data_IF_868597768044
#
_entry.id   IF_868597768044
#
_cell.length_a   1.000
_cell.length_b   1.000
_cell.length_c   1.000
_cell.angle_alpha   90.00
_cell.angle_beta   90.00
_cell.angle_gamma   90.00
#
_symmetry.space_group_name_H-M   'P 1'
#
loop_
_entity.id
_entity.type
_entity.pdbx_description
1 polymer ?
#
# COMPACT_ATOMS: atom_id res chain seq x y z
N UNK A 1 -3.96 -10.05 34.09
CA UNK A 1 -3.29 -9.93 32.56
C UNK A 1 -4.00 -8.90 32.11
N UNK A 2 -3.87 -7.40 32.08
CA UNK A 2 -4.01 -6.37 31.18
C UNK A 2 -5.93 -6.08 31.30
N UNK A 3 -6.31 -5.79 32.35
CA UNK A 3 -7.67 -4.46 32.59
C UNK A 3 -7.04 -3.20 32.73
N UNK A 4 -6.98 -2.88 31.41
CA UNK A 4 -6.78 -1.29 31.12
C UNK A 4 -7.81 -0.96 30.26
N UNK A 5 -8.60 -0.25 30.62
CA UNK A 5 -9.76 0.41 29.92
C UNK A 5 -9.48 1.19 28.84
N UNK A 6 -8.54 0.28 27.15
CA UNK A 6 -8.40 0.77 26.52
C UNK A 6 -9.50 2.00 26.03
N UNK A 7 -9.50 3.37 26.15
CA UNK A 7 -10.00 4.12 24.97
C UNK A 7 -10.24 4.07 23.95
N UNK A 8 -11.76 3.62 23.42
CA UNK A 8 -11.19 3.11 22.46
C UNK A 8 -10.96 4.16 20.55
N UNK A 9 -10.05 3.45 19.93
CA UNK A 9 -9.03 4.41 19.31
C UNK A 9 -9.59 5.81 18.20
N UNK A 10 -11.03 5.58 18.56
CA UNK A 10 -11.65 7.26 17.97
C UNK A 10 -11.95 8.52 18.95
N UNK A 11 -11.76 8.09 20.30
CA UNK A 11 -11.55 9.04 21.52
C UNK A 11 -10.53 9.69 21.33
N UNK A 12 -9.38 9.30 20.90
CA UNK A 12 -8.47 9.99 20.93
C UNK A 12 -8.67 11.25 19.74
N UNK A 13 -8.61 12.64 20.24
CA UNK A 13 -9.44 13.39 19.33
C UNK A 13 -8.06 13.69 18.31
N UNK A 14 -7.06 13.71 18.15
CA UNK A 14 -6.12 13.81 16.70
C UNK A 14 -6.45 12.57 15.87
N UNK A 15 -6.92 11.38 16.24
CA UNK A 15 -7.14 10.18 15.46
C UNK A 15 -8.34 10.52 14.73
N UNK A 16 -9.64 11.25 15.34
CA UNK A 16 -10.64 11.84 15.07
C UNK A 16 -10.73 12.84 13.36
N UNK A 17 -9.37 13.99 13.66
CA UNK A 17 -9.27 14.77 12.96
C UNK A 17 -8.23 14.30 11.69
N UNK A 18 -7.11 13.19 11.79
CA UNK A 18 -6.84 12.77 10.80
C UNK A 18 -8.21 11.61 10.05
N UNK A 19 -8.89 11.12 10.67
CA UNK A 19 -9.90 10.60 9.81
C UNK A 19 -10.55 11.78 9.44
N UNK A 20 -11.40 12.54 10.08
CA UNK A 20 -12.07 13.52 8.75
C UNK A 20 -10.96 14.44 7.82
N UNK A 21 -9.68 14.59 7.61
CA UNK A 21 -8.68 14.81 7.12
C UNK A 21 -8.90 13.89 5.49
N UNK A 22 -8.96 12.54 5.79
CA UNK A 22 -8.59 11.41 5.42
C UNK A 22 -9.64 11.31 4.30
N UNK A 23 -11.08 11.31 5.00
CA UNK A 23 -12.38 11.42 4.18
C UNK A 23 -12.46 12.93 3.28
N UNK A 24 -11.99 14.37 3.68
CA UNK A 24 -11.85 15.12 2.89
C UNK A 24 -10.60 15.19 2.02
N UNK A 25 -9.59 14.69 1.78
CA UNK A 25 -8.57 14.09 1.12
C UNK A 25 -9.28 13.29 0.09
N UNK A 26 -9.82 12.01 0.30
CA UNK A 26 -10.56 11.30 -0.51
C UNK A 26 -11.30 11.67 -1.40
N UNK A 27 -12.53 12.90 -0.71
CA UNK A 27 -13.25 13.12 -1.87
C UNK A 27 -12.69 14.63 -2.51
N UNK A 28 -11.58 15.21 -2.12
CA UNK A 28 -10.80 15.93 -3.12
C UNK A 28 -10.14 14.88 -4.24
N UNK A 29 -9.57 13.80 -4.36
CA UNK A 29 -9.29 12.61 -5.28
C UNK A 29 -10.51 12.11 -6.22
N UNK A 30 -11.52 11.81 -6.03
CA UNK A 30 -12.23 11.18 -5.85
C UNK A 30 -12.72 11.06 -7.57
N UNK A 31 -12.84 12.42 -8.16
CA UNK A 31 -13.10 12.24 -9.47
C UNK A 31 -11.53 11.83 -10.02
N UNK A 32 -10.83 12.29 -10.27
CA UNK A 32 -9.57 11.38 -10.35
C UNK A 32 -9.49 9.88 -10.55
N UNK A 33 -9.89 9.91 -9.27
CA UNK A 33 -9.88 7.67 -8.79
C UNK A 33 -11.17 7.49 -9.84
N UNK A 34 -12.15 7.45 -9.95
CA UNK A 34 -13.52 7.40 -10.98
C UNK A 34 -12.64 7.29 -11.98
N UNK A 35 -11.48 7.98 -12.47
CA UNK A 35 -11.78 7.83 -14.33
C UNK A 35 -10.16 6.95 -14.11
N UNK A 36 -9.24 6.80 -13.38
CA UNK A 36 -8.66 5.42 -12.70
C UNK A 36 -9.28 4.70 -12.95
N UNK A 37 -10.48 4.07 -12.47
CA UNK A 37 -10.81 2.47 -12.20
C UNK A 37 -10.66 1.70 -13.73
N UNK A 38 -10.99 2.14 -14.51
CA UNK A 38 -11.48 1.29 -15.69
C UNK A 38 -10.19 0.90 -16.03
N UNK A 39 -8.66 1.97 -15.79
CA UNK A 39 -7.01 1.43 -16.38
C UNK A 39 -6.80 0.31 -15.47
N UNK A 40 -7.47 0.95 -13.88
CA UNK A 40 -7.22 -0.07 -13.11
C UNK A 40 -7.06 -1.81 -13.19
N UNK A 41 -8.60 -1.43 -13.78
CA UNK A 41 -9.65 -2.98 -13.59
C UNK A 41 -8.78 -3.87 -14.98
N UNK A 42 -7.91 -2.80 -15.96
CA UNK A 42 -7.35 -3.27 -17.38
C UNK A 42 -6.11 -3.80 -17.13
N UNK A 43 -5.16 -3.14 -15.84
CA UNK A 43 -4.10 -3.22 -14.94
C UNK A 43 -4.50 -4.83 -14.08
N UNK A 44 -5.10 -5.05 -13.99
CA UNK A 44 -5.80 -6.45 -13.34
C UNK A 44 -5.66 -7.68 -14.00
N UNK A 45 -6.31 -7.80 -15.15
CA UNK A 45 -6.82 -8.63 -16.05
C UNK A 45 -5.16 -8.82 -17.16
N UNK A 46 -4.51 -7.50 -17.77
CA UNK A 46 -3.91 -7.46 -18.47
C UNK A 46 -2.29 -6.72 -17.97
N UNK A 47 -0.95 -7.71 -18.39
CA UNK A 47 0.12 -6.63 -17.91
C UNK A 47 0.55 -5.65 -18.29
N UNK A 48 -0.31 -5.17 -19.97
CA UNK A 48 -0.05 -4.45 -20.32
C UNK A 48 -0.79 -3.25 -20.08
N UNK A 49 -1.64 -3.51 -19.51
CA UNK A 49 -2.66 -2.14 -18.72
C UNK A 49 -1.27 -1.36 -17.61
N UNK A 50 -0.46 -1.93 -16.91
CA UNK A 50 0.58 -1.41 -16.22
C UNK A 50 1.35 0.05 -16.95
N UNK A 51 1.75 -0.62 -18.59
CA UNK A 51 2.27 0.21 -19.29
C UNK A 51 1.57 1.06 -19.97
N UNK A 52 0.14 1.07 -20.07
CA UNK A 52 -0.46 1.86 -20.69
C UNK A 52 -0.71 3.23 -19.95
N UNK A 53 -0.85 3.37 -18.18
CA UNK A 53 -1.41 4.21 -17.76
C UNK A 53 0.42 5.03 -17.37
N UNK A 54 1.52 4.94 -17.84
CA UNK A 54 2.82 5.42 -18.05
C UNK A 54 2.88 6.02 -19.06
N UNK A 55 1.73 6.07 -20.44
CA UNK A 55 2.03 6.88 -21.60
C UNK A 55 1.42 8.15 -21.24
N UNK A 56 0.16 7.88 -20.20
CA UNK A 56 -0.42 8.86 -20.40
C UNK A 56 0.39 9.93 -18.75
N UNK A 57 0.91 11.40 -19.08
CA UNK A 57 1.36 12.17 -18.25
C UNK A 57 0.42 12.38 -17.05
N UNK A 58 -1.05 13.07 -17.45
CA UNK A 58 -2.08 13.23 -16.83
C UNK A 58 -2.55 12.01 -15.67
N UNK A 59 -2.90 10.61 -16.50
CA UNK A 59 -3.25 9.45 -15.46
C UNK A 59 -2.37 9.10 -14.66
N UNK A 60 -0.60 8.71 -15.08
CA UNK A 60 0.29 8.67 -14.12
C UNK A 60 0.23 9.49 -12.88
N UNK A 61 0.56 10.98 -12.95
CA UNK A 61 0.27 12.17 -12.04
C UNK A 61 -1.00 12.08 -10.89
N UNK A 62 -1.87 11.64 -11.71
CA UNK A 62 -3.75 11.16 -11.08
C UNK A 62 -3.50 10.23 -10.05
N UNK A 63 -2.97 9.20 -10.69
CA UNK A 63 -2.67 8.28 -10.08
C UNK A 63 -1.59 8.25 -8.89
N UNK A 64 -0.61 8.82 -8.62
CA UNK A 64 0.46 8.76 -8.02
C UNK A 64 -0.31 10.11 -6.82
N UNK A 65 -1.38 11.02 -7.39
CA UNK A 65 -1.86 11.84 -5.98
C UNK A 65 -2.77 10.94 -5.40
N UNK A 66 -4.05 9.87 -5.91
CA UNK A 66 -4.44 9.13 -5.33
C UNK A 66 -3.59 8.31 -4.45
N UNK A 67 -3.26 7.73 -4.91
CA UNK A 67 -2.03 6.45 -3.90
C UNK A 67 -1.14 7.54 -2.77
N UNK A 68 -0.82 8.60 -2.95
CA UNK A 68 -0.72 9.18 -1.55
C UNK A 68 -1.63 9.49 -0.65
N UNK A 69 -2.59 9.58 -1.21
CA UNK A 69 -3.94 10.11 -0.38
C UNK A 69 -4.41 8.60 -0.11
N UNK A 70 -4.21 7.46 -0.77
CA UNK A 70 -4.77 6.10 -0.04
C UNK A 70 -4.00 5.59 0.92
N UNK A 71 -2.15 6.24 0.78
CA UNK A 71 -1.73 5.91 1.85
C UNK A 71 -1.87 6.50 2.87
N UNK A 72 -2.25 7.62 3.26
CA UNK A 72 -2.85 8.18 4.36
C UNK A 72 -3.94 7.28 4.88
N UNK A 73 -4.77 6.87 3.99
CA UNK A 73 -6.04 6.08 4.58
C UNK A 73 -5.48 4.61 5.37
N UNK A 74 -4.67 3.89 4.41
CA UNK A 74 -3.87 2.56 4.60
C UNK A 74 -3.15 3.04 5.87
N UNK A 75 -2.26 3.86 6.24
CA UNK A 75 -1.85 4.43 7.50
C UNK A 75 -3.05 4.09 8.63
N UNK A 76 -3.94 4.74 8.74
CA UNK A 76 -5.22 5.20 9.95
C UNK A 76 -5.84 3.88 9.99
N UNK A 77 -5.98 2.76 8.76
CA UNK A 77 -6.30 1.17 9.04
C UNK A 77 -5.13 0.39 9.61
N UNK A 78 -4.06 0.99 9.39
CA UNK A 78 -2.83 -0.07 9.73
C UNK A 78 -3.03 0.16 11.20
N UNK A 79 -3.10 1.36 12.10
CA UNK A 79 -3.26 1.77 13.62
C UNK A 79 -3.86 1.13 14.10
N UNK A 80 -5.40 1.57 13.44
CA UNK A 80 -6.80 1.48 14.51
C UNK A 80 -6.68 -0.32 14.40
N UNK A 81 -6.47 -0.73 13.41
CA UNK A 81 -6.51 -3.02 14.01
C UNK A 81 -5.14 -3.28 13.46
N UNK A 82 -4.22 -2.54 14.28
CA UNK A 82 -2.51 -2.86 14.27
C UNK A 82 -1.81 -3.52 13.66
N UNK A 83 -2.42 -3.47 11.98
CA UNK A 83 -1.86 -4.53 10.85
C UNK A 83 -0.40 -4.43 11.29
N UNK A 84 0.52 -4.05 11.90
CA UNK A 84 1.80 -3.98 11.94
C UNK A 84 2.22 -3.64 13.75
N UNK A 85 1.92 -4.81 14.50
CA UNK A 85 2.57 -4.71 15.37
C UNK A 85 3.56 -5.01 15.64
N UNK A 86 4.94 -3.28 15.75
CA UNK A 86 5.91 -3.29 16.21
C UNK A 86 6.28 -2.86 17.48
N UNK A 87 7.23 -3.47 17.94
CA UNK A 87 7.11 -3.48 19.63
C UNK A 87 7.55 -1.85 19.66
N UNK A 88 8.60 -1.10 19.02
CA UNK A 88 8.81 0.10 19.06
C UNK A 88 7.79 1.10 19.01
N UNK A 89 6.71 0.74 18.43
CA UNK A 89 5.82 1.97 17.74
C UNK A 89 4.84 1.76 19.23
N UNK A 90 5.00 0.63 20.06
CA UNK A 90 4.47 0.67 21.08
C UNK A 90 5.07 2.23 22.75
N UNK A 91 6.16 2.48 22.22
CA UNK A 91 6.56 3.05 23.61
C UNK A 91 5.99 4.36 22.65
N UNK A 92 5.43 4.54 21.51
CA UNK A 92 5.02 6.37 20.92
C UNK A 92 3.44 6.44 21.91
N UNK A 93 3.65 7.52 22.16
CA UNK A 93 2.49 8.01 22.69
C UNK A 93 0.97 7.91 21.55
N UNK A 94 -0.25 7.11 22.00
CA UNK A 94 -1.34 6.44 21.08
C UNK A 94 -1.16 7.85 20.67
N UNK A 95 -1.48 8.84 20.84
CA UNK A 95 -2.08 10.16 19.91
C UNK A 95 -1.51 10.37 18.82
N UNK A 96 0.15 9.78 18.95
CA UNK A 96 1.39 9.81 17.74
C UNK A 96 1.60 8.64 16.85
N UNK A 97 0.52 7.82 17.35
CA UNK A 97 0.96 6.63 16.52
C UNK A 97 0.27 6.41 15.29
N UNK A 98 -0.74 6.78 15.09
CA UNK A 98 -0.96 7.11 13.27
C UNK A 98 -0.09 7.55 12.43
N UNK A 99 0.43 8.71 13.17
CA UNK A 99 1.57 9.40 12.43
C UNK A 99 2.87 8.73 12.36
N UNK A 100 3.21 8.15 13.55
CA UNK A 100 4.07 7.01 13.11
C UNK A 100 4.08 6.06 12.66
N UNK A 101 2.83 5.46 12.01
CA UNK A 101 3.24 4.52 11.04
C UNK A 101 2.82 4.74 9.40
N UNK A 102 2.30 6.20 9.16
CA UNK A 102 2.38 6.93 8.50
C UNK A 102 3.79 6.87 8.09
N UNK A 103 4.62 7.53 8.93
CA UNK A 103 6.04 7.30 8.62
C UNK A 103 6.73 6.40 8.47
N UNK A 104 6.25 5.32 8.72
CA UNK A 104 7.09 3.85 8.33
C UNK A 104 6.51 3.43 7.01
N UNK A 105 5.21 3.89 6.64
CA UNK A 105 4.95 3.22 5.38
C UNK A 105 5.92 4.56 4.44
N UNK A 106 5.71 5.37 4.71
CA UNK A 106 6.51 6.62 3.89
C UNK A 106 8.06 6.18 4.15
N UNK A 107 8.26 5.86 4.87
CA UNK A 107 10.32 5.19 4.57
C UNK A 107 9.87 4.13 3.75
N UNK A 108 9.00 2.85 3.75
CA UNK A 108 9.03 2.21 2.96
C UNK A 108 9.26 2.51 1.27
N UNK A 109 8.31 3.60 1.02
CA UNK A 109 8.31 3.68 -0.13
C UNK A 109 9.13 4.57 -0.55
N UNK A 110 10.13 5.70 0.31
CA UNK A 110 11.83 6.29 -0.14
C UNK A 110 12.45 5.24 -0.50
N UNK A 111 12.71 4.17 0.96
CA UNK A 111 13.38 2.56 0.14
C UNK A 111 13.18 2.16 -0.88
N UNK A 112 12.05 1.86 -1.30
CA UNK A 112 11.71 1.37 -2.49
C UNK A 112 12.03 2.26 -3.74
N UNK A 113 11.91 3.63 -3.37
CA UNK A 113 12.77 4.56 -4.75
C UNK A 113 14.23 5.06 -4.56
N UNK A 114 14.83 4.77 -3.38
CA UNK A 114 16.37 4.56 -3.60
C UNK A 114 16.74 2.86 -4.19
N UNK A 115 16.11 2.02 -3.99
CA UNK A 115 16.59 0.77 -4.09
C UNK A 115 16.46 0.93 -5.68
N UNK A 116 14.88 0.81 -6.17
CA UNK A 116 14.52 0.98 -7.80
C UNK A 116 16.14 2.36 -8.32
N UNK A 117 16.39 3.10 -7.94
CA UNK A 117 17.54 4.14 -8.34
C UNK A 117 18.73 3.61 -8.60
N UNK A 118 19.22 2.70 -7.82
CA UNK A 118 20.52 1.92 -7.53
C UNK A 118 20.94 0.91 -8.56
N UNK A 119 18.93 0.10 -8.66
CA UNK A 119 19.15 -1.27 -9.76
C UNK A 119 18.69 -0.66 -10.96
N UNK A 120 19.51 -0.87 -11.71
CA UNK A 120 19.59 -0.44 -13.60
C UNK A 120 18.98 -1.86 -14.34
N UNK A 121 18.06 -1.48 -14.67
CA UNK A 121 17.24 -2.28 -15.77
C UNK A 121 17.60 -2.18 -17.22
N UNK A 122 18.74 -2.38 -17.78
CA UNK A 122 19.16 -1.55 -18.71
C UNK A 122 18.94 -2.38 -20.19
N UNK A 123 17.96 -3.48 -20.02
CA UNK A 123 17.33 -3.98 -21.23
C UNK A 123 15.52 -3.88 -21.23
N UNK A 124 15.28 -2.76 -20.08
CA UNK A 124 13.84 -2.00 -20.00
C UNK A 124 13.41 -0.91 -20.32
N UNK A 125 12.67 -0.89 -21.26
CA UNK A 125 12.03 0.69 -22.09
C UNK A 125 12.02 1.29 -20.90
N UNK A 126 11.86 2.52 -21.02
CA UNK A 126 11.79 3.55 -19.94
C UNK A 126 10.26 3.24 -19.34
N UNK A 127 9.38 3.13 -20.34
CA UNK A 127 8.20 3.12 -19.87
C UNK A 127 7.70 1.87 -19.18
N UNK A 128 8.24 1.15 -19.70
CA UNK A 128 7.89 -0.65 -18.93
C UNK A 128 8.58 -0.34 -17.67
N UNK A 129 9.97 0.12 -17.39
CA UNK A 129 10.68 0.33 -16.12
C UNK A 129 9.89 1.26 -15.16
N UNK A 130 9.03 2.07 -16.01
CA UNK A 130 8.29 2.93 -14.83
C UNK A 130 7.08 2.14 -14.49
N UNK A 131 6.37 1.35 -15.37
CA UNK A 131 5.32 0.36 -14.77
C UNK A 131 5.84 -0.26 -13.93
N UNK A 132 6.99 -1.32 -14.13
CA UNK A 132 7.16 -2.12 -13.00
C UNK A 132 7.58 -1.58 -11.68
N UNK A 133 7.92 0.11 -11.21
CA UNK A 133 7.98 0.78 -10.27
C UNK A 133 6.56 1.41 -9.88
N UNK A 134 6.12 1.70 -10.48
CA UNK A 134 4.20 1.92 -10.24
C UNK A 134 3.35 0.86 -10.32
N UNK A 135 3.73 -0.27 -10.34
CA UNK A 135 2.69 -1.35 -10.38
C UNK A 135 2.35 -1.76 -8.99
N UNK A 136 2.63 -1.45 -8.06
CA UNK A 136 2.48 -1.45 -6.99
C UNK A 136 1.11 -0.46 -6.28
N UNK A 137 1.33 0.43 -6.75
CA UNK A 137 0.39 1.89 -6.68
C UNK A 137 -1.14 1.69 -7.33
N UNK A 138 -0.78 0.83 -8.24
CA UNK A 138 -2.29 0.34 -9.57
C UNK A 138 -2.93 -0.55 -8.79
N UNK A 139 -1.99 -1.94 -8.36
CA UNK A 139 -2.53 -2.78 -7.47
C UNK A 139 -2.96 -2.18 -5.80
N UNK A 140 -2.27 -1.40 -5.13
CA UNK A 140 -3.09 -0.40 -4.14
C UNK A 140 -4.27 -0.03 -4.44
N UNK A 141 -4.25 0.77 -5.15
CA UNK A 141 -5.28 1.75 -6.02
C UNK A 141 -6.75 0.64 -6.26
N UNK A 142 -6.03 -0.09 -6.22
CA UNK A 142 -7.70 -1.39 -6.56
C UNK A 142 -8.04 -2.24 -5.40
N UNK A 143 -6.93 -2.66 -4.51
CA UNK A 143 -7.44 -2.98 -3.46
C UNK A 143 -7.99 -2.09 -2.07
N UNK A 144 -7.40 -0.96 -1.82
CA UNK A 144 -8.00 0.04 -1.23
C UNK A 144 -9.23 -0.09 -0.86
N UNK A 145 -9.84 0.40 -2.05
CA UNK A 145 -11.72 0.29 -2.00
C UNK A 145 -12.24 -1.15 -1.39
N UNK A 146 -11.81 -2.23 -1.75
CA UNK A 146 -12.08 -3.69 -1.08
C UNK A 146 -11.73 -3.46 0.32
N UNK A 147 -10.62 -3.45 0.61
CA UNK A 147 -10.30 -3.04 2.45
C UNK A 147 -11.35 -1.89 2.90
N UNK A 148 -11.94 -0.57 2.71
CA UNK A 148 -12.31 0.14 2.84
C UNK A 148 -14.13 -0.06 2.93
N UNK A 149 -14.79 -0.83 2.05
CA UNK A 149 -15.88 -1.94 2.14
C UNK A 149 -15.54 -2.83 3.00
N UNK A 150 -14.93 -4.21 3.19
CA UNK A 150 -15.00 -5.03 4.21
C UNK A 150 -14.63 -4.51 5.26
N UNK A 151 -13.95 -3.65 5.88
CA UNK A 151 -14.38 -2.98 7.04
C UNK A 151 -15.62 -2.18 7.20
N UNK A 152 -16.29 -1.92 6.36
CA UNK A 152 -17.41 -1.03 6.62
C UNK A 152 -18.73 -1.99 6.80
N UNK A 153 -18.54 -3.25 6.22
CA UNK A 153 -19.23 -4.43 6.24
C UNK A 153 -19.60 -5.37 7.56
N UNK A 154 -17.70 -5.45 7.66
CA UNK A 154 -17.88 -6.04 9.03
C UNK A 154 -18.50 -5.41 10.45
N UNK A 155 -17.93 -3.60 10.45
CA UNK A 155 -18.77 -2.82 11.07
C UNK A 155 -20.13 -2.76 11.47
N UNK A 156 -20.70 -3.06 10.27
CA UNK A 156 -22.38 -3.19 10.10
C UNK A 156 -22.95 -4.58 10.73
N UNK A 157 -21.92 -5.58 10.53
CA UNK A 157 -22.14 -7.13 11.19
C UNK A 157 -21.49 -6.97 12.65
N UNK A 158 -20.66 -6.18 13.65
CA UNK A 158 -20.60 -6.19 14.69
C UNK A 158 -18.71 -7.14 14.80
N UNK A 159 -18.76 -7.36 13.84
CA UNK A 159 -17.62 -8.14 13.77
C UNK A 159 -16.80 -8.30 14.39
N UNK A 160 -15.78 -8.63 15.42
CA UNK A 160 -14.65 -8.47 16.04
C UNK A 160 -13.45 -7.91 15.63
N UNK A 161 -12.60 -6.92 16.17
CA UNK A 161 -11.16 -6.67 15.53
C UNK A 161 -10.80 -7.21 14.71
N UNK A 162 -10.32 -8.33 15.57
CA UNK A 162 -10.03 -9.62 15.26
C UNK A 162 -9.77 -10.14 13.77
N UNK A 163 -11.12 -10.57 13.65
CA UNK A 163 -11.44 -10.90 12.14
C UNK A 163 -11.12 -9.86 11.11
N UNK A 164 -11.83 -8.52 11.59
CA UNK A 164 -11.22 -7.45 10.46
C UNK A 164 -9.73 -7.81 10.43
N UNK A 165 -8.75 -7.47 11.50
CA UNK A 165 -7.40 -7.54 11.16
C UNK A 165 -7.10 -8.83 10.26
N UNK A 166 -7.76 -9.95 10.37
CA UNK A 166 -7.48 -11.29 9.71
C UNK A 166 -7.85 -11.19 7.94
N UNK A 167 -8.97 -10.57 7.92
CA UNK A 167 -9.45 -10.08 6.18
C UNK A 167 -8.56 -8.82 6.03
N UNK A 168 -8.25 -7.87 6.52
CA UNK A 168 -7.24 -7.10 5.94
C UNK A 168 -5.85 -7.17 5.75
N UNK A 169 -5.57 -8.75 6.30
CA UNK A 169 -4.18 -9.52 6.33
C UNK A 169 -4.48 -9.82 4.82
N UNK A 170 -5.09 -10.69 4.91
CA UNK A 170 -5.44 -11.34 3.76
C UNK A 170 -5.57 -10.67 2.40
N UNK A 171 -5.90 -9.67 2.48
CA UNK A 171 -6.02 -8.29 1.44
C UNK A 171 -4.94 -8.03 1.42
N UNK A 172 -4.44 -7.49 2.08
CA UNK A 172 -2.83 -7.62 2.21
C UNK A 172 -1.85 -8.03 1.43
N UNK A 173 -1.62 -9.48 1.76
CA UNK A 173 -1.59 -10.43 1.15
C UNK A 173 -1.52 -10.69 -0.50
N UNK A 174 -3.06 -10.70 -0.60
CA UNK A 174 -3.30 -10.87 -1.67
C UNK A 174 -3.12 -9.53 -3.26
N UNK A 175 -2.88 -8.11 -2.40
CA UNK A 175 -2.21 -7.11 -3.23
C UNK A 175 -1.16 -7.11 -3.87
N UNK A 176 0.04 -7.64 -2.51
CA UNK A 176 1.13 -7.96 -2.46
C UNK A 176 1.40 -8.72 -3.36
N UNK A 177 0.74 -10.28 -3.50
CA UNK A 177 0.94 -11.52 -3.86
C UNK A 177 1.37 -10.79 -5.96
N UNK A 178 -0.30 -10.12 -5.92
CA UNK A 178 -0.31 -9.85 -7.32
C UNK A 178 -0.07 -8.83 -8.08
N UNK A 179 0.68 -7.65 -6.97
CA UNK A 179 2.29 -6.81 -7.42
C UNK A 179 3.12 -7.53 -7.89
N UNK A 180 3.66 -8.75 -7.28
CA UNK A 180 5.04 -9.52 -7.37
C UNK A 180 4.88 -10.35 -8.44
N UNK A 181 3.76 -10.87 -8.96
CA UNK A 181 3.33 -11.70 -10.14
C UNK A 181 3.60 -10.86 -11.50
N UNK A 182 2.78 -9.41 -11.61
CA UNK A 182 2.62 -8.63 -11.98
C UNK A 182 3.85 -8.07 -12.86
N UNK A 183 4.50 -7.58 -11.40
CA UNK A 183 5.90 -7.10 -12.01
C UNK A 183 7.20 -8.14 -12.30
N UNK A 184 6.87 -9.47 -11.93
CA UNK A 184 7.38 -10.48 -12.76
C UNK A 184 7.46 -10.74 -13.63
N UNK A 185 5.84 -10.70 -14.35
CA UNK A 185 5.39 -10.64 -15.84
C UNK A 185 6.08 -9.83 -16.88
N UNK A 186 6.15 -8.28 -15.85
CA UNK A 186 7.23 -7.39 -17.04
C UNK A 186 8.51 -7.99 -17.14
N UNK A 187 9.42 -8.13 -16.32
CA UNK A 187 10.50 -8.72 -16.39
C UNK A 187 10.56 -9.53 -17.11
N UNK A 188 10.09 -10.60 -17.02
CA UNK A 188 10.35 -11.89 -17.92
C UNK A 188 10.35 -11.42 -19.22
N UNK A 189 9.74 -9.92 -19.56
CA UNK A 189 9.61 -9.83 -21.44
C UNK A 189 10.79 -9.49 -21.85
N UNK A 190 12.01 -9.54 -20.97
CA UNK A 190 12.82 -9.39 -21.58
C UNK A 190 14.12 -9.67 -20.59
N UNK A 191 14.04 -10.27 -19.82
CA UNK A 191 15.10 -10.95 -18.60
C UNK A 191 14.69 -12.78 -18.71
N UNK A 192 16.14 -13.75 -17.92
CA UNK A 192 15.42 -15.01 -18.03
C UNK A 192 14.88 -14.77 -16.48
N UNK A 193 13.94 -16.15 -16.47
CA UNK A 193 13.21 -16.61 -15.40
C UNK A 193 14.46 -16.17 -13.72
N UNK A 194 16.02 -16.84 -13.81
CA UNK A 194 16.54 -16.41 -12.71
C UNK A 194 16.88 -15.25 -13.04
N UNK A 195 17.30 -14.26 -13.54
CA UNK A 195 17.23 -12.75 -13.30
C UNK A 195 16.26 -11.94 -13.08
N UNK A 196 14.44 -12.61 -13.59
CA UNK A 196 13.35 -12.14 -13.14
C UNK A 196 13.67 -12.46 -11.50
N UNK A 197 13.91 -12.92 -11.03
CA UNK A 197 13.81 -13.57 -9.55
C UNK A 197 14.34 -12.57 -9.07
N UNK A 198 15.96 -12.83 -9.26
CA UNK A 198 17.16 -11.89 -8.67
C UNK A 198 16.25 -10.25 -8.28
N UNK A 199 15.70 -9.92 -10.00
CA UNK A 199 15.26 -8.18 -9.66
C UNK A 199 13.90 -8.24 -9.00
N UNK A 200 13.10 -8.74 -8.70
CA UNK A 200 12.34 -9.37 -7.87
C UNK A 200 12.49 -9.49 -6.18
N UNK A 201 13.67 -10.26 -6.11
CA UNK A 201 14.20 -10.01 -4.60
C UNK A 201 14.92 -8.79 -4.35
N UNK A 202 15.64 -8.21 -4.98
CA UNK A 202 15.73 -6.98 -4.92
C UNK A 202 15.19 -5.68 -4.97
N UNK A 203 13.99 -5.53 -5.55
CA UNK A 203 13.26 -4.45 -5.86
C UNK A 203 11.90 -4.36 -4.99
N UNK A 204 11.66 -5.99 -4.15
CA UNK A 204 10.39 -5.71 -3.62
C UNK A 204 10.83 -6.42 -2.39
N UNK A 205 11.43 -7.83 -1.92
CA UNK A 205 11.34 -8.58 -1.06
C UNK A 205 12.57 -8.37 0.04
N UNK A 206 13.45 -7.18 -0.73
CA UNK A 206 14.54 -6.46 0.15
C UNK A 206 13.74 -5.26 0.90
N UNK A 207 13.11 -4.63 0.03
CA UNK A 207 12.68 -3.66 1.11
C UNK A 207 11.43 -3.89 1.51
N UNK A 208 10.93 -4.98 1.37
CA UNK A 208 9.63 -5.43 2.64
C UNK A 208 10.55 -6.25 3.68
N UNK A 209 11.67 -6.70 3.25
CA UNK A 209 12.38 -7.83 4.56
C UNK A 209 13.19 -6.37 5.81
N UNK A 210 13.31 -5.04 4.93
CA UNK A 210 13.92 -4.16 5.54
C UNK A 210 12.51 -3.37 6.69
N UNK A 211 10.84 -3.72 5.94
CA UNK A 211 9.78 -3.24 7.19
C UNK A 211 9.89 -4.49 8.17
N UNK A 212 9.84 -5.54 7.61
CA UNK A 212 9.21 -6.69 8.80
C UNK A 212 10.57 -6.95 9.71
N UNK A 213 11.15 -6.90 9.58
CA UNK A 213 12.64 -7.37 9.95
C UNK A 213 12.54 -5.89 11.70
N UNK A 214 12.73 -4.68 11.60
CA UNK A 214 12.57 -4.11 12.85
C UNK A 214 11.01 -4.21 13.26
N UNK A 215 9.89 -4.75 12.40
CA UNK A 215 8.59 -4.72 13.62
C UNK A 215 8.67 -6.22 14.76
N UNK A 216 9.71 -7.37 13.69
CA UNK A 216 10.30 -8.42 14.47
C UNK A 216 10.68 -8.40 15.46
N UNK A 217 12.21 -7.92 15.38
CA UNK A 217 13.03 -7.92 16.58
C UNK A 217 13.10 -6.29 17.28
N UNK A 218 12.49 -5.63 17.00
CA UNK A 218 12.66 -4.15 17.63
C UNK A 218 11.30 -3.81 18.49
#
# INVERSE_FOLDING_TARGET
MYSEALHPWIEVPINRIFVLAAIALALLVLRDYLKLLPLLSGSLVRCRGNIEIEHSVSQARGRNRCALVGLFILALLTDRYKLYPADFLGVIPQAWQALATLGVLVSYIILRAIIFTFFRLPKLDSESRKAAHTAIYNYFLAFLPLMLASVGILWIFKANDSVVRWILWVETFAFLWLTLRRKGQILSLKYSPLKTFLYLCALEVLPFACLVIPAVLL
#
